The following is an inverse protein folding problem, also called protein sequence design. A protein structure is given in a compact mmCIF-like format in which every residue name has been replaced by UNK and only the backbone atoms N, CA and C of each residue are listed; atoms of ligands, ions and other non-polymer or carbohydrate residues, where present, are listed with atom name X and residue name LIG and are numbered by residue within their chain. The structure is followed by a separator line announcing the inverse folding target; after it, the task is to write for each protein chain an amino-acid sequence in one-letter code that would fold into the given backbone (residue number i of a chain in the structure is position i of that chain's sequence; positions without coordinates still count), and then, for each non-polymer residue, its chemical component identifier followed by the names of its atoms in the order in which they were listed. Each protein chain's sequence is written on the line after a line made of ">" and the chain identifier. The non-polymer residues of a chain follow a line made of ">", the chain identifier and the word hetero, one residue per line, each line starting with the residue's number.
data_IF_228177417493
#
_entry.id   IF_228177417493
#
_cell.length_a   1.000
_cell.length_b   1.000
_cell.length_c   1.000
_cell.angle_alpha   90.00
_cell.angle_beta   90.00
_cell.angle_gamma   90.00
#
_symmetry.space_group_name_H-M   'P 1'
#
loop_
_entity.id
_entity.type
_entity.pdbx_description
1 polymer ?
#
# COMPACT_ATOMS: atom_id res chain seq x y z
N UNK A 1 28.67 -8.13 -7.21
CA UNK A 1 29.19 -7.30 -7.84
C UNK A 1 27.49 -7.56 -8.82
N UNK A 2 26.54 -6.91 -8.48
CA UNK A 2 26.06 -7.14 -9.76
C UNK A 2 26.05 -5.91 -10.56
N UNK A 3 25.87 -5.97 -11.89
CA UNK A 3 25.88 -4.44 -12.86
C UNK A 3 24.77 -4.61 -13.00
N UNK A 4 24.06 -3.29 -12.49
CA UNK A 4 23.04 -2.34 -12.43
C UNK A 4 23.15 -1.95 -13.71
N UNK A 5 22.38 -3.10 -14.99
CA UNK A 5 22.00 -2.33 -16.85
C UNK A 5 21.01 -1.28 -16.11
N UNK A 6 21.41 -0.15 -17.18
CA UNK A 6 20.52 1.38 -16.66
C UNK A 6 19.50 1.35 -17.72
N UNK A 7 19.35 -0.43 -18.71
CA UNK A 7 18.39 -0.43 -19.31
C UNK A 7 17.14 -0.41 -18.82
N UNK A 8 17.04 -1.09 -17.97
CA UNK A 8 15.83 -1.49 -17.13
C UNK A 8 14.17 -0.94 -16.95
N UNK A 9 14.08 0.55 -17.22
CA UNK A 9 13.53 1.40 -17.07
C UNK A 9 13.36 2.62 -18.51
N UNK A 10 12.79 2.34 -19.32
CA UNK A 10 12.55 3.14 -20.60
C UNK A 10 11.37 3.68 -20.11
N UNK A 11 11.28 5.15 -20.47
CA UNK A 11 10.38 6.27 -20.57
C UNK A 11 9.74 6.07 -21.42
N UNK A 12 8.13 5.76 -21.36
CA UNK A 12 7.06 5.73 -22.35
C UNK A 12 6.54 7.21 -22.69
N UNK A 13 7.34 7.89 -23.38
CA UNK A 13 6.89 8.86 -24.38
C UNK A 13 5.54 9.25 -24.94
N UNK A 14 4.97 8.06 -25.32
CA UNK A 14 3.53 8.09 -25.83
C UNK A 14 2.11 7.95 -25.35
N UNK A 15 2.59 7.81 -23.59
CA UNK A 15 1.56 7.66 -22.62
C UNK A 15 1.83 8.59 -21.52
N UNK A 16 1.96 9.63 -21.96
CA UNK A 16 2.18 10.90 -20.70
C UNK A 16 0.68 11.09 -20.14
N UNK A 17 0.33 10.50 -18.98
CA UNK A 17 -0.95 10.77 -18.20
C UNK A 17 -1.38 11.99 -17.99
N UNK A 18 -2.27 12.75 -18.42
CA UNK A 18 -2.55 14.13 -17.34
C UNK A 18 -3.69 14.22 -16.79
N UNK A 19 -3.52 14.10 -15.64
CA UNK A 19 -3.78 13.84 -14.22
C UNK A 19 -3.77 14.85 -13.79
N UNK A 20 -4.90 15.99 -14.19
CA UNK A 20 -5.46 17.10 -13.19
C UNK A 20 -5.14 18.56 -13.80
N UNK A 21 -5.52 19.54 -13.49
CA UNK A 21 -4.67 20.83 -13.95
C UNK A 21 -3.48 21.23 -13.03
N UNK A 22 -2.54 20.81 -13.89
CA UNK A 22 -1.29 21.66 -12.73
C UNK A 22 -0.05 21.00 -12.80
N UNK A 23 -0.98 19.56 -13.23
CA UNK A 23 0.09 18.92 -12.60
C UNK A 23 0.66 17.99 -13.98
N UNK A 24 2.20 17.59 -14.28
CA UNK A 24 2.40 16.81 -15.57
C UNK A 24 2.91 14.99 -14.78
N UNK A 25 2.73 13.95 -15.69
CA UNK A 25 2.91 12.61 -15.21
C UNK A 25 3.69 12.10 -16.43
N UNK A 26 4.39 11.29 -15.94
CA UNK A 26 5.35 10.58 -16.88
C UNK A 26 5.45 8.58 -16.95
N UNK A 27 5.42 8.09 -17.56
CA UNK A 27 5.22 6.29 -16.83
C UNK A 27 6.87 5.95 -17.64
N UNK A 28 7.32 5.26 -16.70
CA UNK A 28 8.15 4.22 -16.98
C UNK A 28 8.01 2.78 -17.03
N UNK A 29 8.44 2.32 -17.61
CA UNK A 29 8.50 0.55 -17.57
C UNK A 29 9.61 -0.22 -17.28
N UNK A 30 9.36 -1.47 -16.35
CA UNK A 30 10.06 -2.14 -16.03
C UNK A 30 9.98 -3.50 -17.20
N UNK A 31 10.75 -3.94 -17.79
CA UNK A 31 10.33 -4.94 -18.59
C UNK A 31 11.85 -6.14 -18.41
N UNK A 32 12.07 -7.57 -18.27
CA UNK A 32 12.60 -8.52 -18.75
C UNK A 32 13.61 -9.00 -17.80
N UNK A 33 13.52 -8.29 -16.72
CA UNK A 33 13.91 -8.32 -15.56
C UNK A 33 13.67 -9.63 -14.52
N UNK A 34 14.53 -9.61 -13.64
CA UNK A 34 14.22 -10.49 -12.36
C UNK A 34 13.01 -10.42 -11.45
N UNK A 35 12.62 -8.78 -11.55
CA UNK A 35 10.86 -8.23 -11.29
C UNK A 35 10.14 -8.33 -11.78
N UNK A 36 8.81 -8.49 -11.44
CA UNK A 36 7.67 -8.54 -12.23
C UNK A 36 7.59 -7.05 -13.30
N UNK A 37 6.94 -7.27 -14.74
CA UNK A 37 6.50 -6.62 -15.61
C UNK A 37 5.91 -5.41 -14.51
N UNK A 38 6.26 -4.15 -14.58
CA UNK A 38 5.28 -2.95 -14.35
C UNK A 38 5.32 -1.90 -14.47
N UNK A 39 4.84 -0.98 -15.10
CA UNK A 39 4.29 0.54 -15.20
C UNK A 39 4.88 1.79 -14.17
N UNK A 40 5.49 2.58 -13.90
CA UNK A 40 5.61 3.48 -12.25
C UNK A 40 5.40 4.58 -12.84
N UNK A 41 4.52 5.34 -12.27
CA UNK A 41 4.37 6.89 -12.62
C UNK A 41 4.80 7.78 -12.28
N UNK A 42 5.14 8.76 -12.59
CA UNK A 42 6.25 9.74 -12.09
C UNK A 42 5.32 11.26 -12.02
N UNK A 43 5.09 11.96 -10.98
CA UNK A 43 5.01 13.04 -11.45
C UNK A 43 4.64 14.18 -10.74
N UNK A 44 4.87 15.37 -11.51
CA UNK A 44 5.11 17.00 -11.00
C UNK A 44 4.23 17.77 -10.37
N UNK A 45 4.14 18.12 -9.04
CA UNK A 45 2.86 18.80 -8.48
C UNK A 45 3.61 19.64 -7.51
N UNK A 46 3.22 21.09 -7.83
CA UNK A 46 3.64 21.82 -6.39
C UNK A 46 4.92 22.50 -6.14
N UNK A 47 5.55 22.37 -7.22
CA UNK A 47 7.20 22.31 -6.83
C UNK A 47 7.84 20.79 -6.41
N UNK A 48 7.05 19.47 -6.49
CA UNK A 48 7.73 18.43 -5.67
C UNK A 48 7.41 17.10 -6.63
N UNK A 49 8.11 16.51 -7.15
CA UNK A 49 8.39 15.14 -7.63
C UNK A 49 8.16 13.81 -6.81
N UNK A 50 7.43 13.55 -7.12
CA UNK A 50 6.83 12.15 -6.41
C UNK A 50 6.75 10.82 -7.42
N UNK A 51 7.18 10.14 -6.74
CA UNK A 51 7.21 8.60 -7.33
C UNK A 51 5.64 8.25 -7.01
N UNK A 52 4.86 7.68 -8.03
CA UNK A 52 3.52 7.59 -7.43
C UNK A 52 3.12 5.89 -7.25
N UNK A 53 2.11 5.52 -8.74
CA UNK A 53 2.13 4.10 -8.39
C UNK A 53 2.31 3.15 -9.37
N UNK A 54 2.60 1.94 -8.92
CA UNK A 54 3.62 0.91 -9.51
C UNK A 54 2.33 -0.63 -10.12
N UNK A 55 2.15 -0.69 -11.36
CA UNK A 55 0.64 -1.36 -12.02
C UNK A 55 1.63 -2.57 -12.67
N UNK A 56 1.04 -3.42 -12.26
CA UNK A 56 1.80 -4.76 -13.05
C UNK A 56 0.85 -4.86 -14.14
N UNK A 57 1.58 -5.62 -14.88
CA UNK A 57 1.37 -5.59 -16.71
C UNK A 57 0.38 -7.01 -16.99
N UNK A 58 0.53 -7.80 -15.72
CA UNK A 58 0.15 -9.42 -16.77
C UNK A 58 -0.73 -10.09 -15.14
N UNK A 59 -0.54 -9.63 -13.98
CA UNK A 59 -1.52 -10.10 -12.77
C UNK A 59 -2.33 -9.01 -12.07
N UNK A 60 -3.29 -9.23 -10.77
CA UNK A 60 -3.95 -8.41 -10.11
C UNK A 60 -3.32 -7.52 -9.37
N UNK A 61 -2.39 -7.08 -8.65
CA UNK A 61 -1.43 -6.70 -7.89
C UNK A 61 -0.23 -7.11 -7.65
N UNK A 62 0.25 -5.99 -6.96
CA UNK A 62 2.41 -7.00 -6.49
C UNK A 62 1.94 -6.83 -4.96
N UNK A 63 2.38 -7.50 -4.44
CA UNK A 63 3.11 -7.79 -3.01
C UNK A 63 3.89 -6.54 -2.68
N UNK A 64 3.72 -6.35 -1.53
CA UNK A 64 4.66 -5.40 -0.95
C UNK A 64 5.89 -5.65 -1.27
N UNK A 65 6.66 -6.27 -1.25
CA UNK A 65 7.47 -6.94 -1.24
C UNK A 65 8.05 -6.62 -2.91
N UNK A 66 7.61 -7.04 -3.94
CA UNK A 66 7.42 -6.55 -5.31
C UNK A 66 7.37 -5.13 -5.39
N UNK A 67 6.61 -4.26 -4.65
CA UNK A 67 6.54 -2.72 -5.39
C UNK A 67 7.79 -2.29 -4.66
N UNK A 68 8.16 -2.72 -3.79
CA UNK A 68 9.39 -2.15 -2.57
C UNK A 68 10.20 -1.95 -3.99
N UNK A 69 10.73 -3.76 -3.70
CA UNK A 69 11.54 -3.91 -5.21
C UNK A 69 11.70 -3.13 -6.33
N UNK A 70 10.88 -3.28 -6.87
CA UNK A 70 10.28 -1.78 -8.26
C UNK A 70 10.98 -0.51 -7.88
N UNK A 71 10.54 -0.52 -6.47
CA UNK A 71 10.53 1.16 -6.27
C UNK A 71 11.91 1.59 -6.07
N UNK A 72 12.90 0.58 -5.36
CA UNK A 72 14.28 0.63 -5.02
C UNK A 72 15.04 0.56 -6.18
N UNK A 73 14.44 -0.23 -7.32
CA UNK A 73 15.22 -0.55 -8.20
C UNK A 73 15.15 0.91 -9.24
N UNK A 74 13.77 1.21 -9.10
CA UNK A 74 13.57 2.23 -10.14
C UNK A 74 14.28 3.65 -9.73
N UNK A 75 14.47 4.05 -8.19
CA UNK A 75 15.45 4.90 -7.74
C UNK A 75 16.87 4.87 -7.72
N UNK A 76 17.83 3.95 -7.96
CA UNK A 76 18.84 2.94 -8.44
C UNK A 76 18.98 3.66 -9.50
N UNK A 77 18.23 2.80 -10.36
CA UNK A 77 18.64 3.03 -11.84
C UNK A 77 18.36 4.52 -12.50
N UNK A 78 17.49 5.10 -12.01
CA UNK A 78 16.58 6.31 -12.61
C UNK A 78 16.91 7.25 -12.23
N UNK A 79 15.62 7.51 -10.89
CA UNK A 79 15.61 8.85 -9.77
C UNK A 79 17.37 9.65 -9.25
N UNK A 80 18.01 8.66 -8.88
CA UNK A 80 18.87 9.15 -8.21
C UNK A 80 20.10 9.90 -9.03
N UNK A 81 20.21 9.13 -10.18
CA UNK A 81 21.42 9.63 -11.32
C UNK A 81 20.67 10.71 -11.84
N UNK A 82 19.25 10.71 -11.58
CA UNK A 82 18.76 11.89 -12.81
C UNK A 82 18.43 13.42 -11.56
N UNK A 83 18.40 12.44 -9.74
CA UNK A 83 18.03 13.84 -9.30
C UNK A 83 19.52 15.01 -8.73
N UNK A 84 20.47 13.75 -8.95
CA UNK A 84 22.07 13.69 -8.12
C UNK A 84 22.41 15.17 -9.51
N UNK A 85 22.17 14.88 -11.18
CA UNK A 85 22.73 16.03 -11.98
C UNK A 85 21.61 17.09 -11.90
N UNK A 86 20.71 17.36 -11.23
CA UNK A 86 19.49 18.61 -11.23
C UNK A 86 20.09 18.85 -10.08
N UNK A 87 21.13 18.48 -8.79
CA UNK A 87 21.32 19.04 -7.87
C UNK A 87 20.03 18.97 -6.69
N UNK A 88 19.09 17.86 -7.35
CA UNK A 88 18.20 17.78 -6.39
C UNK A 88 18.51 16.57 -4.70
N UNK A 89 17.95 17.17 -3.84
CA UNK A 89 18.15 15.89 -2.94
C UNK A 89 17.14 14.55 -2.40
N UNK A 90 16.92 13.91 -3.26
CA UNK A 90 15.76 12.65 -3.55
C UNK A 90 15.95 12.39 -2.24
N UNK A 91 14.51 12.10 -1.33
CA UNK A 91 14.75 11.11 -0.16
C UNK A 91 13.37 10.12 -0.55
N UNK A 92 14.01 8.97 -0.47
CA UNK A 92 13.37 7.54 -0.10
C UNK A 92 12.56 7.12 0.74
N UNK A 93 11.54 7.26 0.99
CA UNK A 93 10.78 7.07 2.17
C UNK A 93 10.71 5.48 2.77
N UNK A 94 10.44 4.89 4.28
CA UNK A 94 10.48 3.62 3.75
C UNK A 94 9.62 2.79 3.44
N UNK A 95 10.22 1.64 3.24
CA UNK A 95 9.46 0.55 2.47
C UNK A 95 8.36 -0.24 3.43
N UNK A 96 8.04 0.30 4.36
CA UNK A 96 7.22 0.01 5.24
C UNK A 96 7.00 1.26 5.94
N UNK A 97 5.23 1.51 5.91
CA UNK A 97 4.46 2.37 6.52
C UNK A 97 3.98 1.42 7.43
N UNK A 98 4.53 1.74 8.70
CA UNK A 98 3.80 0.89 9.84
C UNK A 98 2.05 1.30 10.09
N UNK A 99 1.81 -0.01 10.39
CA UNK A 99 0.33 0.05 10.63
C UNK A 99 0.08 1.49 11.68
N UNK A 100 1.13 1.54 12.52
CA UNK A 100 0.54 2.60 13.17
C UNK A 100 0.59 4.23 13.11
N UNK A 101 0.89 4.28 11.89
CA UNK A 101 0.36 5.98 10.94
C UNK A 101 -1.12 5.89 10.61
N UNK A 102 -1.65 4.46 10.53
CA UNK A 102 -3.19 5.21 10.62
C UNK A 102 -4.14 4.97 11.90
N UNK A 103 -3.30 3.90 12.67
CA UNK A 103 -4.21 3.42 14.02
C UNK A 103 -3.25 3.59 15.16
N UNK A 104 -3.87 3.85 16.37
CA UNK A 104 -2.41 3.47 17.66
C UNK A 104 -2.54 2.29 18.21
N UNK A 105 -1.19 1.93 18.82
CA UNK A 105 -0.59 0.91 18.83
C UNK A 105 -1.82 -0.33 19.94
N UNK A 106 -2.71 0.33 20.23
CA UNK A 106 -3.68 0.21 21.06
C UNK A 106 -4.80 -1.30 19.98
N UNK A 107 -4.90 -0.45 18.94
CA UNK A 107 -5.90 -0.97 17.71
C UNK A 107 -4.73 -2.12 17.30
N UNK A 108 -3.71 -1.96 16.78
CA UNK A 108 -2.31 -2.36 16.64
C UNK A 108 -2.22 -3.89 17.19
N UNK A 109 -2.28 -3.68 18.75
CA UNK A 109 -2.27 -4.80 19.09
C UNK A 109 -3.69 -5.50 19.60
N UNK A 110 -5.19 -5.29 19.43
CA UNK A 110 -5.92 -5.50 19.31
C UNK A 110 -6.26 -6.60 17.90
N UNK A 111 -5.78 -6.24 16.88
CA UNK A 111 -5.69 -6.55 15.25
C UNK A 111 -4.66 -8.39 15.74
N UNK A 112 -3.73 -7.22 16.19
CA UNK A 112 -2.26 -8.70 16.07
C UNK A 112 -2.92 -10.17 17.12
N UNK A 113 -3.41 -9.58 17.95
CA UNK A 113 -4.59 -10.41 19.10
C UNK A 113 -5.44 -11.30 18.05
N UNK A 114 -6.15 -10.82 17.75
CA UNK A 114 -7.34 -11.28 16.85
C UNK A 114 -6.47 -12.51 15.84
N UNK A 115 -5.61 -11.25 14.74
CA UNK A 115 -4.81 -12.56 13.73
C UNK A 115 -4.22 -13.74 14.61
N UNK A 116 -3.56 -13.84 15.85
CA UNK A 116 -2.78 -14.28 16.21
C UNK A 116 -3.76 -16.11 16.95
N UNK A 117 -5.00 -16.26 17.08
CA UNK A 117 -5.52 -16.59 18.01
C UNK A 117 -6.61 -17.24 16.94
N UNK A 118 -7.17 -16.44 15.91
CA UNK A 118 -8.11 -16.67 14.92
C UNK A 118 -7.95 -18.22 14.44
N UNK A 119 -9.00 -18.80 14.01
CA UNK A 119 -8.35 -19.68 13.05
C UNK A 119 -8.46 -18.99 11.18
N UNK A 120 -7.23 -18.54 10.73
CA UNK A 120 -6.99 -17.84 9.48
C UNK A 120 -7.95 -18.39 8.50
N UNK A 121 -8.50 -19.52 8.66
CA UNK A 121 -8.90 -20.01 7.11
C UNK A 121 -11.00 -19.73 7.23
N UNK A 122 -11.25 -19.71 8.45
CA UNK A 122 -12.24 -19.38 8.91
C UNK A 122 -13.25 -17.90 8.97
N UNK A 123 -11.47 -16.73 9.03
CA UNK A 123 -12.34 -15.54 9.32
C UNK A 123 -12.48 -15.24 10.64
N UNK A 124 -12.97 -14.52 11.44
CA UNK A 124 -14.19 -14.30 12.26
C UNK A 124 -15.31 -14.61 12.28
N UNK A 125 -15.50 -16.19 12.35
CA UNK A 125 -17.05 -16.60 12.27
C UNK A 125 -16.92 -17.59 13.72
N UNK A 126 -15.67 -17.33 13.76
CA UNK A 126 -15.83 -18.48 15.46
C UNK A 126 -16.00 -17.00 16.54
N UNK A 127 -17.37 -17.75 17.67
CA UNK A 127 -18.20 -16.22 18.46
C UNK A 127 -16.78 -15.57 19.08
N UNK A 128 -15.67 -16.01 19.67
CA UNK A 128 -14.28 -15.26 20.68
C UNK A 128 -13.29 -14.76 19.20
N UNK A 129 -13.57 -15.03 17.89
CA UNK A 129 -12.89 -14.33 16.96
C UNK A 129 -13.87 -13.33 16.39
N UNK A 130 -15.00 -12.84 16.21
CA UNK A 130 -16.05 -12.45 16.13
C UNK A 130 -16.15 -11.22 16.99
N UNK A 131 -15.82 -11.52 18.14
CA UNK A 131 -15.79 -9.99 19.27
C UNK A 131 -14.25 -9.47 19.36
N UNK A 132 -13.26 -10.38 19.06
CA UNK A 132 -12.04 -9.76 19.31
C UNK A 132 -12.01 -8.86 17.66
N UNK A 133 -12.44 -9.60 16.78
CA UNK A 133 -12.78 -8.92 15.21
C UNK A 133 -13.44 -7.45 15.75
N UNK A 134 -14.92 -7.16 16.37
CA UNK A 134 -15.38 -6.18 16.40
C UNK A 134 -14.88 -5.16 17.44
N UNK A 135 -14.15 -5.59 18.62
CA UNK A 135 -13.45 -4.99 20.12
C UNK A 135 -12.43 -4.28 18.75
N UNK A 136 -11.52 -4.93 17.72
CA UNK A 136 -10.75 -4.31 16.98
C UNK A 136 -11.46 -2.53 16.41
N UNK A 137 -12.40 -2.99 15.80
CA UNK A 137 -12.97 -1.95 14.79
C UNK A 137 -13.67 -1.08 15.28
N UNK A 138 -13.84 -1.05 16.36
CA UNK A 138 -14.73 -0.22 17.86
C UNK A 138 -13.76 0.62 18.22
N UNK A 139 -12.39 0.15 18.33
CA UNK A 139 -11.42 0.79 18.77
C UNK A 139 -10.56 1.68 17.86
N UNK A 140 -10.57 1.27 16.67
CA UNK A 140 -10.11 2.29 15.25
C UNK A 140 -10.99 3.16 15.12
N UNK A 141 -12.45 2.77 15.56
CA UNK A 141 -13.31 4.25 15.09
C UNK A 141 -13.37 4.92 16.30
N UNK A 142 -13.16 4.40 17.59
CA UNK A 142 -13.06 5.41 18.89
C UNK A 142 -11.90 6.07 19.23
N UNK A 143 -10.66 5.44 18.07
CA UNK A 143 -9.73 6.58 17.89
C UNK A 143 -9.74 7.78 17.31
N UNK A 144 -10.78 7.85 16.27
CA UNK A 144 -10.52 8.91 15.37
C UNK A 144 -10.24 9.20 14.12
N UNK A 145 -9.36 7.66 13.96
CA UNK A 145 -8.37 7.89 12.70
C UNK A 145 -8.87 6.90 11.82
N UNK A 146 -8.71 7.35 10.61
CA UNK A 146 -8.89 6.17 9.15
C UNK A 146 -7.96 5.76 9.36
N UNK A 147 -8.41 4.18 9.18
CA UNK A 147 -7.61 3.06 8.82
C UNK A 147 -8.12 2.88 6.95
N UNK A 148 -7.42 3.01 5.70
CA UNK A 148 -8.42 2.79 4.55
C UNK A 148 -8.35 1.14 4.49
N UNK A 149 -9.73 0.54 4.12
CA UNK A 149 -9.59 -0.77 4.46
C UNK A 149 -8.32 -1.85 3.26
N UNK A 150 -7.97 -0.78 2.21
CA UNK A 150 -7.01 -1.59 1.13
C UNK A 150 -5.88 -1.65 2.07
N UNK A 151 -5.41 -0.93 3.15
CA UNK A 151 -4.16 -1.18 3.57
C UNK A 151 -4.22 -1.74 4.98
N UNK A 152 -5.82 -2.51 5.43
CA UNK A 152 -5.95 -3.30 6.58
C UNK A 152 -5.95 -4.65 5.48
N UNK A 153 -6.50 -4.81 4.47
CA UNK A 153 -6.63 -6.00 3.54
C UNK A 153 -5.12 -6.55 3.59
N UNK A 154 -3.96 -5.29 2.69
CA UNK A 154 -2.87 -6.00 2.41
C UNK A 154 -1.97 -6.27 3.63
N UNK A 155 -1.83 -5.24 4.76
CA UNK A 155 -1.61 -5.83 6.22
C UNK A 155 -1.72 -6.88 6.42
N UNK A 156 -3.30 -7.44 6.42
CA UNK A 156 -3.33 -8.70 6.81
C UNK A 156 -2.74 -9.95 6.16
N UNK A 157 -2.64 -9.81 4.68
CA UNK A 157 -1.78 -10.64 3.69
C UNK A 157 -0.33 -10.81 4.07
N UNK A 158 -0.11 -9.96 4.01
CA UNK A 158 2.01 -9.36 3.87
C UNK A 158 2.57 -9.90 5.42
N UNK A 159 1.73 -9.46 6.27
CA UNK A 159 2.60 -9.26 7.72
C UNK A 159 1.89 -10.27 8.34
N UNK A 160 0.73 -10.32 8.29
CA UNK A 160 -0.28 -10.94 9.24
C UNK A 160 -0.37 -12.51 8.28
N UNK A 161 -0.11 -12.75 7.27
CA UNK A 161 -0.08 -14.14 6.23
C UNK A 161 -1.63 -14.55 6.61
N UNK A 162 -2.89 -13.98 6.82
CA UNK A 162 -4.07 -14.71 6.37
C UNK A 162 -3.95 -14.74 4.84
N UNK A 163 -4.96 -15.85 4.55
CA UNK A 163 -5.74 -16.03 3.24
C UNK A 163 -6.18 -15.28 2.01
N UNK A 164 -5.67 -14.94 1.02
CA UNK A 164 -5.60 -13.34 0.49
C UNK A 164 -7.71 -13.39 0.15
N UNK A 165 -8.41 -14.58 0.22
CA UNK A 165 -10.25 -14.15 -0.22
C UNK A 165 -10.04 -13.82 1.40
N UNK A 166 -9.90 -14.41 2.34
CA UNK A 166 -10.05 -14.59 4.08
C UNK A 166 -9.87 -13.05 4.13
N UNK A 167 -8.68 -12.42 3.30
CA UNK A 167 -8.06 -11.08 4.04
C UNK A 167 -9.05 -10.00 3.64
N UNK A 168 -9.65 -10.22 2.41
CA UNK A 168 -10.79 -9.35 1.66
C UNK A 168 -12.10 -9.49 2.17
N UNK A 169 -12.33 -10.93 2.83
CA UNK A 169 -13.74 -10.39 3.62
C UNK A 169 -13.48 -9.75 4.71
N UNK A 170 -12.23 -9.48 5.52
CA UNK A 170 -12.50 -9.15 6.64
C UNK A 170 -12.37 -7.56 6.63
N UNK A 171 -11.50 -7.39 5.64
CA UNK A 171 -11.57 -5.73 5.22
C UNK A 171 -12.75 -4.95 4.42
N UNK A 172 -13.52 -5.75 3.91
CA UNK A 172 -15.18 -5.24 3.40
C UNK A 172 -16.04 -5.68 4.70
N UNK A 173 -15.82 -6.57 5.64
CA UNK A 173 -16.64 -6.20 6.93
C UNK A 173 -16.17 -5.12 8.43
N UNK A 174 -14.81 -4.84 7.85
CA UNK A 174 -14.17 -3.24 8.46
C UNK A 174 -14.40 -2.07 7.53
N UNK A 175 -14.67 -1.93 6.57
CA UNK A 175 -15.24 -0.84 5.76
C UNK A 175 -16.59 -0.51 6.27
N UNK A 176 -17.82 -1.63 5.99
CA UNK A 176 -19.27 -1.32 6.44
C UNK A 176 -19.06 -1.19 7.87
N UNK A 177 -18.48 -1.95 8.83
CA UNK A 177 -18.63 -1.66 10.47
C UNK A 177 -18.11 -0.38 10.48
N UNK A 178 -17.08 0.23 9.63
CA UNK A 178 -16.69 1.71 10.11
C UNK A 178 -18.23 2.78 9.83
N UNK A 179 -18.34 2.08 8.50
CA UNK A 179 -19.30 3.19 7.93
C UNK A 179 -20.61 3.45 8.55
N UNK A 180 -21.25 2.10 9.53
CA UNK A 180 -22.13 2.11 10.55
C UNK A 180 -21.96 2.85 11.58
N UNK A 181 -20.59 2.71 12.26
CA UNK A 181 -20.39 3.27 13.25
C UNK A 181 -20.57 4.60 13.58
N UNK A 182 -19.29 4.90 12.46
CA UNK A 182 -20.13 6.46 12.31
C UNK A 182 -21.29 7.11 11.92
N UNK A 183 -22.07 6.47 11.18
CA UNK A 183 -23.48 6.49 10.91
C UNK A 183 -24.20 6.69 12.40
N UNK A 184 -24.03 5.52 13.39
CA UNK A 184 -24.73 6.00 15.00
C UNK A 184 -24.55 6.61 15.48
N UNK A 185 -22.61 7.21 15.53
CA UNK A 185 -22.58 8.74 15.84
C UNK A 185 -23.50 10.02 15.59
N UNK A 186 -23.60 9.93 14.32
CA UNK A 186 -24.66 11.11 13.77
C UNK A 186 -25.78 10.86 13.93
N UNK A 187 -26.33 10.04 14.52
CA UNK A 187 -28.03 10.35 15.32
C UNK A 187 -27.76 10.28 16.68
N UNK A 188 -26.96 10.21 17.78
CA UNK A 188 -26.55 10.87 19.08
C UNK A 188 -26.21 12.08 19.23
#
# INVERSE_FOLDING_TARGET
>A
MIAVDTASWPYLKDRDLDFSPGGTSVLFAHREGVLPNADLSVAWYSGQVTIGNIVPENFGQLSMAEYNDLLVDFYRARFAPAAAKLGLQPELTEARRDLSEWINVGAVRQLVAFSNLANKGTGASHPNDRQRWLDFIIRVHDEGRHLPPEILEKWLIDELHWPESVASDLAIEFDGAAELLKRYDETR
#
